data_IF_911342159014
#
_entry.id   IF_911342159014
#
_cell.length_a   1.000
_cell.length_b   1.000
_cell.length_c   1.000
_cell.angle_alpha   90.00
_cell.angle_beta   90.00
_cell.angle_gamma   90.00
#
_symmetry.space_group_name_H-M   'P 1'
#
loop_
_entity.id
_entity.type
_entity.pdbx_description
1 polymer ?
#
# COMPACT_ATOMS: atom_id res chain seq x y z
N UNK A 1 18.93 7.81 4.08
CA UNK A 1 18.05 8.49 3.42
C UNK A 1 17.07 7.59 2.32
N UNK A 2 17.71 6.81 2.08
CA UNK A 2 16.80 5.45 1.21
C UNK A 2 15.87 4.63 1.85
N UNK A 3 16.13 4.69 3.02
CA UNK A 3 15.14 3.40 3.25
C UNK A 3 13.75 4.50 3.85
N UNK A 4 13.85 5.78 3.73
CA UNK A 4 12.82 6.84 4.34
C UNK A 4 11.81 7.00 2.82
N UNK A 5 12.85 7.21 1.42
CA UNK A 5 11.77 7.40 0.37
C UNK A 5 11.08 5.77 0.06
N UNK A 6 12.27 5.20 0.16
CA UNK A 6 11.31 3.59 -0.29
C UNK A 6 10.23 3.68 0.63
N UNK A 7 10.36 3.58 2.33
CA UNK A 7 8.87 3.36 2.92
C UNK A 7 7.78 4.58 2.47
N UNK A 8 8.07 5.46 2.15
CA UNK A 8 7.19 6.73 2.01
C UNK A 8 6.14 6.19 0.73
N UNK A 9 6.98 5.67 -0.55
CA UNK A 9 6.71 5.23 -2.18
C UNK A 9 6.18 4.19 -1.95
N UNK A 10 6.79 2.78 -1.61
CA UNK A 10 6.63 1.96 -1.70
C UNK A 10 4.94 1.25 -2.39
N UNK A 11 4.25 1.44 -1.37
CA UNK A 11 2.48 1.39 -1.77
C UNK A 11 2.60 1.72 -3.17
N UNK A 12 2.85 3.28 -3.38
CA UNK A 12 2.25 3.71 -5.01
C UNK A 12 3.17 3.54 -5.99
N UNK A 13 4.29 2.99 -5.49
CA UNK A 13 4.87 2.43 -6.65
C UNK A 13 4.60 0.64 -7.31
N UNK A 14 4.17 -0.24 -5.77
CA UNK A 14 3.71 -1.60 -6.09
C UNK A 14 2.26 -1.48 -6.95
N UNK A 15 1.68 -0.51 -6.56
CA UNK A 15 -0.03 -0.53 -7.04
C UNK A 15 0.37 0.09 -8.51
N UNK A 16 1.48 1.22 -8.89
CA UNK A 16 1.35 1.64 -10.72
C UNK A 16 1.78 0.71 -11.37
N UNK A 17 3.01 -0.33 -10.68
CA UNK A 17 3.62 -1.08 -11.23
C UNK A 17 2.66 -2.11 -12.06
N UNK A 18 2.34 -2.58 -10.48
CA UNK A 18 1.61 -4.00 -10.55
C UNK A 18 -0.04 -3.91 -12.05
N UNK A 19 -0.32 -2.03 -12.15
CA UNK A 19 -1.47 -1.97 -13.01
C UNK A 19 -0.94 -2.17 -14.30
N UNK A 20 0.30 -1.49 -14.28
CA UNK A 20 0.60 -1.21 -15.90
C UNK A 20 1.12 -2.44 -16.25
N UNK A 21 1.37 -3.43 -15.61
CA UNK A 21 1.81 -4.97 -15.73
C UNK A 21 0.98 -5.53 -16.05
N UNK A 22 -0.54 -5.28 -15.09
CA UNK A 22 -1.51 -5.84 -15.67
C UNK A 22 -2.26 -5.07 -16.96
N UNK A 23 -2.24 -3.84 -17.32
CA UNK A 23 -2.59 -3.58 -18.34
C UNK A 23 -2.06 -4.05 -19.86
N UNK A 24 -0.47 -4.46 -19.62
CA UNK A 24 -0.22 -4.92 -20.59
C UNK A 24 -0.02 -6.53 -20.96
N UNK A 25 -1.27 -7.42 -19.88
CA UNK A 25 -1.71 -8.53 -19.85
C UNK A 25 -0.40 -9.75 -19.46
N UNK A 26 0.71 -9.14 -18.85
CA UNK A 26 1.88 -9.77 -18.70
C UNK A 26 1.63 -10.88 -17.35
N UNK A 27 0.23 -10.90 -17.18
CA UNK A 27 -0.16 -11.70 -16.02
C UNK A 27 -0.68 -13.23 -16.31
N UNK A 28 -1.15 -13.07 -17.91
CA UNK A 28 -1.45 -14.15 -18.67
C UNK A 28 -2.58 -13.79 -19.60
N UNK A 29 -3.35 -14.54 -20.27
CA UNK A 29 -4.51 -13.97 -21.04
C UNK A 29 -6.06 -13.78 -20.87
N UNK A 30 -6.78 -12.51 -21.46
CA UNK A 30 -7.74 -12.63 -20.86
C UNK A 30 -8.29 -12.95 -19.28
N UNK A 31 -9.38 -13.62 -18.43
CA UNK A 31 -9.62 -13.81 -17.06
C UNK A 31 -8.23 -13.75 -16.30
N UNK A 32 -7.59 -14.80 -16.64
CA UNK A 32 -6.40 -15.15 -16.17
C UNK A 32 -5.52 -13.74 -14.93
N UNK A 33 -5.39 -13.02 -16.46
CA UNK A 33 -5.17 -11.86 -15.76
C UNK A 33 -5.88 -10.64 -14.97
N UNK A 34 -7.24 -10.83 -15.14
CA UNK A 34 -8.14 -10.28 -14.44
C UNK A 34 -8.03 -10.18 -13.31
N UNK A 35 -8.12 -12.17 -12.73
CA UNK A 35 -8.27 -12.48 -11.54
C UNK A 35 -6.87 -12.60 -10.39
N UNK A 36 -5.56 -11.89 -11.33
CA UNK A 36 -4.42 -11.64 -10.57
C UNK A 36 -3.87 -10.22 -10.17
N UNK A 37 -4.76 -9.42 -11.31
CA UNK A 37 -4.91 -7.81 -10.69
C UNK A 37 -6.11 -7.59 -9.25
N UNK A 38 -7.12 -8.70 -9.47
CA UNK A 38 -7.87 -8.86 -8.26
C UNK A 38 -6.92 -9.38 -6.98
N UNK A 39 -6.58 -10.65 -7.19
CA UNK A 39 -5.15 -10.69 -6.28
C UNK A 39 -4.63 -9.30 -5.56
N UNK A 40 -3.94 -8.64 -6.23
CA UNK A 40 -2.82 -7.48 -6.19
C UNK A 40 -3.96 -6.12 -5.49
N UNK A 41 -5.44 -6.01 -5.88
CA UNK A 41 -6.24 -5.15 -5.08
C UNK A 41 -6.64 -6.10 -3.43
N UNK A 42 -7.12 -6.80 -3.45
CA UNK A 42 -7.01 -7.93 -2.10
C UNK A 42 -6.00 -7.80 -1.04
N UNK A 43 -5.15 -8.48 -1.80
CA UNK A 43 -3.68 -8.80 -0.69
C UNK A 43 -2.86 -8.03 -1.39
N UNK A 44 -2.24 -8.08 -2.32
CA UNK A 44 -1.12 -7.14 -2.73
C UNK A 44 -0.65 -5.80 -1.95
N UNK A 45 -1.76 -4.80 -2.40
CA UNK A 45 -2.00 -3.40 -2.08
C UNK A 45 -2.39 -3.29 -0.51
N UNK A 46 -3.01 -3.52 0.41
CA UNK A 46 -3.34 -3.65 1.69
C UNK A 46 -1.58 -4.13 2.29
N UNK A 47 -1.14 -5.06 2.07
CA UNK A 47 0.08 -6.03 2.59
C UNK A 47 0.85 -4.43 2.75
N UNK A 48 1.44 -3.57 1.22
CA UNK A 48 1.90 -2.51 0.95
C UNK A 48 1.99 -1.63 1.85
N UNK A 49 0.03 -1.49 2.29
CA UNK A 49 -0.04 -0.27 2.91
C UNK A 49 0.49 -0.60 4.53
N UNK A 50 0.15 -1.63 5.28
CA UNK A 50 0.98 -2.28 6.03
C UNK A 50 2.31 -1.91 6.26
N UNK A 51 3.53 -2.59 5.33
CA UNK A 51 4.74 -2.38 5.02
C UNK A 51 5.04 -0.56 5.68
N UNK A 52 4.34 0.45 4.69
CA UNK A 52 4.48 1.56 5.17
C UNK A 52 3.98 2.41 6.21
N UNK A 53 2.52 1.73 6.79
CA UNK A 53 2.57 1.99 8.02
C UNK A 53 3.66 2.08 9.00
N UNK A 54 3.91 0.41 9.17
CA UNK A 54 5.49 0.11 9.88
C UNK A 54 6.91 0.91 9.71
N UNK A 55 6.97 0.94 8.29
CA UNK A 55 8.23 2.07 7.67
C UNK A 55 8.08 3.64 8.52
N UNK A 56 6.93 4.18 8.31
CA UNK A 56 6.58 5.42 8.97
C UNK A 56 6.67 5.71 10.14
N UNK A 57 6.16 4.38 11.16
CA UNK A 57 6.57 4.29 12.83
C UNK A 57 8.19 4.06 13.08
N UNK A 58 8.47 3.62 12.48
CA UNK A 58 10.31 3.29 12.54
C UNK A 58 11.33 3.90 11.90
N UNK A 59 11.13 4.92 11.07
CA UNK A 59 11.97 5.51 9.98
C UNK A 59 11.66 7.10 10.12
N UNK A 60 10.63 7.69 11.32
CA UNK A 60 10.03 9.15 10.98
C UNK A 60 10.05 9.78 10.17
N UNK A 61 9.34 8.62 9.05
CA UNK A 61 8.45 9.19 7.76
C UNK A 61 7.12 9.67 8.25
N UNK A 62 6.81 11.18 7.83
CA UNK A 62 5.84 11.57 8.19
C UNK A 62 4.26 11.34 7.58
N UNK A 63 3.98 10.56 8.31
CA UNK A 63 2.70 9.59 8.25
C UNK A 63 1.62 10.08 7.23
N UNK A 64 1.66 11.32 7.28
CA UNK A 64 0.08 11.52 6.40
C UNK A 64 0.86 11.74 5.15
N UNK A 65 2.06 12.54 4.83
CA UNK A 65 2.75 12.40 3.34
C UNK A 65 2.74 11.20 2.89
N UNK A 66 3.13 10.05 3.67
CA UNK A 66 3.14 8.88 3.32
C UNK A 66 1.76 8.15 2.97
N UNK A 67 0.91 8.50 3.21
CA UNK A 67 -0.40 8.33 3.01
C UNK A 67 -1.09 8.82 1.74
N UNK A 68 -0.67 10.47 1.93
CA UNK A 68 -1.17 10.81 1.04
C UNK A 68 -0.99 10.77 -0.59
N UNK A 69 0.74 10.05 -1.02
CA UNK A 69 0.95 9.68 -2.13
C UNK A 69 0.70 8.44 -2.41
N UNK A 70 0.16 7.48 -1.76
CA UNK A 70 -0.13 6.49 -1.60
C UNK A 70 -1.72 6.52 -1.94
N UNK A 71 -2.71 7.44 -1.74
CA UNK A 71 -4.05 7.42 -1.87
C UNK A 71 -4.47 8.34 -3.28
N UNK A 72 -3.01 9.43 -3.65
CA UNK A 72 -2.78 10.07 -5.25
C UNK A 72 -2.44 8.55 -6.23
N UNK A 73 -1.56 7.57 -6.35
CA UNK A 73 -1.61 6.49 -6.64
C UNK A 73 -3.14 5.30 -6.67
N UNK A 74 -3.43 4.84 -5.44
CA UNK A 74 -4.29 4.64 -5.68
C UNK A 74 -5.87 4.88 -6.40
N UNK A 75 -6.01 6.59 -6.21
CA UNK A 75 -7.00 7.23 -6.85
C UNK A 75 -6.51 6.91 -8.62
N UNK A 76 -5.38 7.27 -8.98
CA UNK A 76 -4.91 6.74 -10.81
C UNK A 76 -5.09 5.32 -10.75
N UNK A 77 -4.84 3.98 -10.30
CA UNK A 77 -5.18 2.64 -10.30
C UNK A 77 -6.79 3.02 -10.49
N UNK A 78 -7.76 3.35 -9.69
CA UNK A 78 -8.99 3.31 -10.09
C UNK A 78 -9.70 3.87 -10.86
N UNK A 79 -9.26 5.01 -11.29
CA UNK A 79 -9.83 6.08 -12.32
C UNK A 79 -9.32 5.50 -13.71
N UNK A 80 -8.35 4.79 -14.18
CA UNK A 80 -7.37 4.07 -15.10
C UNK A 80 -8.61 2.30 -15.05
N UNK A 81 -8.69 1.51 -13.91
CA UNK A 81 -8.56 0.29 -14.50
C UNK A 81 -10.01 -0.26 -13.86
N UNK A 82 -10.45 0.48 -12.56
CA UNK A 82 -11.60 0.05 -11.90
C UNK A 82 -13.02 0.98 -11.64
N UNK A 83 -14.00 0.70 -11.46
CA UNK A 83 -15.57 1.54 -11.74
C UNK A 83 -15.18 2.31 -9.88
N UNK A 84 -16.11 3.13 -10.21
CA UNK A 84 -16.41 3.54 -8.56
C UNK A 84 -16.92 3.09 -7.52
N UNK A 85 -16.90 1.95 -7.49
CA UNK A 85 -17.50 1.07 -6.27
C UNK A 85 -16.01 0.74 -5.50
N UNK A 86 -15.19 0.75 -6.09
CA UNK A 86 -13.76 0.31 -5.87
C UNK A 86 -12.79 1.30 -4.97
N UNK A 87 -13.74 2.44 -4.64
CA UNK A 87 -13.84 3.09 -3.64
C UNK A 87 -13.91 2.49 -1.64
N UNK A 88 -14.17 1.67 -2.07
CA UNK A 88 -14.52 0.99 -0.45
C UNK A 88 -13.07 -0.10 -0.28
N UNK A 89 -12.29 -0.01 -0.93
CA UNK A 89 -11.12 -0.70 -0.17
C UNK A 89 -9.95 0.61 0.06
N UNK A 90 -10.10 1.55 -0.16
CA UNK A 90 -9.61 2.81 0.60
C UNK A 90 -9.90 2.67 2.44
N UNK A 91 -10.80 2.45 2.63
CA UNK A 91 -10.87 2.34 3.91
C UNK A 91 -10.24 0.97 4.09
N UNK A 92 -10.29 -0.02 3.54
CA UNK A 92 -9.51 -1.16 3.99
C UNK A 92 -8.08 -1.39 3.62
N UNK A 93 -7.16 -0.51 2.92
CA UNK A 93 -5.99 -0.21 3.30
C UNK A 93 -5.72 0.48 4.30
N UNK A 94 -6.54 1.64 4.26
CA UNK A 94 -6.29 2.60 5.16
C UNK A 94 -6.30 1.78 7.21
N UNK A 95 -7.35 0.69 7.23
CA UNK A 95 -7.10 -0.03 8.27
C UNK A 95 -5.55 -0.81 9.08
N UNK A 96 -5.44 -1.40 7.35
CA UNK A 96 -4.01 -2.49 7.13
C UNK A 96 -2.88 -1.60 7.63
N UNK A 97 -2.94 0.18 7.16
CA UNK A 97 -1.91 1.02 7.33
C UNK A 97 -1.78 1.76 9.11
N UNK A 98 -2.61 1.64 9.32
CA UNK A 98 -3.27 1.89 10.47
C UNK A 98 -2.54 0.61 11.69
N UNK A 99 -2.88 -0.40 11.41
CA UNK A 99 -2.40 -1.57 11.94
C UNK A 99 -0.71 -1.91 12.03
N UNK A 100 -0.27 -1.38 10.65
CA UNK A 100 0.97 -1.61 10.60
C UNK A 100 1.64 -0.46 11.51
N UNK A 101 1.15 1.33 11.56
CA UNK A 101 1.61 2.09 12.21
C UNK A 101 2.04 1.94 13.98
N UNK A 102 0.35 1.40 14.27
CA UNK A 102 0.32 1.66 15.47
C UNK A 102 0.86 0.33 16.25
N UNK A 103 0.67 -0.60 16.17
CA UNK A 103 1.35 -2.13 15.88
C UNK A 103 3.12 -1.83 15.68
N UNK A 104 3.85 -1.28 15.03
CA UNK A 104 5.20 -1.04 15.07
C UNK A 104 5.34 -0.04 15.67
N UNK A 105 4.78 1.27 16.44
CA UNK A 105 4.59 2.18 17.53
C UNK A 105 4.70 1.13 19.18
N UNK A 106 4.22 0.71 19.20
CA UNK A 106 3.84 -0.40 20.16
C UNK A 106 4.43 -1.29 20.61
N UNK A 107 5.01 -2.27 19.98
CA UNK A 107 6.54 -2.82 19.59
C UNK A 107 8.09 -1.89 20.32
N UNK A 108 8.09 -0.75 19.36
CA UNK A 108 8.79 0.11 19.50
C UNK A 108 8.87 0.71 20.93
N UNK A 109 7.87 0.81 22.29
CA UNK A 109 7.35 1.46 23.46
C UNK A 109 7.51 0.40 24.19
N UNK A 110 7.17 -0.32 24.12
CA UNK A 110 7.33 -2.13 24.99
C UNK A 110 8.83 -2.41 24.74
N UNK A 111 9.65 -2.44 23.56
CA UNK A 111 11.21 -2.65 23.97
C UNK A 111 12.40 -1.83 24.65
N UNK A 112 11.95 -0.36 24.31
CA UNK A 112 12.03 0.76 25.02
C UNK A 112 11.75 0.79 27.22
N UNK A 113 10.40 -0.03 27.20
CA UNK A 113 10.67 -0.48 28.62
C UNK A 113 10.97 -1.42 28.93
N UNK A 114 12.22 -2.48 28.63
CA UNK A 114 12.48 -3.39 29.27
C UNK A 114 14.35 -2.83 29.25
N UNK A 115 14.63 -2.43 28.74
CA UNK A 115 16.03 -1.39 28.76
C UNK A 115 16.10 -0.41 30.04
#
# INVERSE_FOLDING_TARGET
MYNKIAGLIFPAFTMLTLTVLAMFGLFGEGDVNKSFFLLGIVIIFPLTFLIQGISCATNNINPFLALLVSYIAFTIVILSFLNSSAWGYSIYYLVFWLVGFFGAKGMRKWRSRKK
#
